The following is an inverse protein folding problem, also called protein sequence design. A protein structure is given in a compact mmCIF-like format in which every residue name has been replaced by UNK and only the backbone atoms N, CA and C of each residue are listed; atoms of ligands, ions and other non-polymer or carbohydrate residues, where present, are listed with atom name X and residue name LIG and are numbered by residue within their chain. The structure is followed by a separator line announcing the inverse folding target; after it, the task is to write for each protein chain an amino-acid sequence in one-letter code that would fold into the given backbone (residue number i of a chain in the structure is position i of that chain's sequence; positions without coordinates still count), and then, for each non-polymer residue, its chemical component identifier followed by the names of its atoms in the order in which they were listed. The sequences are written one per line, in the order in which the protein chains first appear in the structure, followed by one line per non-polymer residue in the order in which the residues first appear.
data_IF_492227240221
#
_entry.id   IF_492227240221
#
_cell.length_a   1.000
_cell.length_b   1.000
_cell.length_c   1.000
_cell.angle_alpha   90.00
_cell.angle_beta   90.00
_cell.angle_gamma   90.00
#
_symmetry.space_group_name_H-M   'P 1'
#
loop_
_entity.id
_entity.type
_entity.pdbx_description
1 polymer ?
#
# COMPACT_ATOMS: atom_id res chain seq x y z
N UNK A 1 32.67 44.55 -1.65
CA UNK A 1 32.72 43.26 -1.26
C UNK A 1 31.06 42.73 -1.40
N UNK A 2 30.44 42.06 -1.97
CA UNK A 2 28.72 41.26 -2.02
C UNK A 2 29.03 40.33 -0.72
N UNK A 3 27.19 40.11 0.08
CA UNK A 3 26.91 39.22 0.50
C UNK A 3 27.17 37.84 0.21
N UNK A 4 27.31 36.97 0.85
CA UNK A 4 27.39 35.47 0.81
C UNK A 4 25.57 35.43 0.91
N UNK A 5 25.28 35.21 -0.38
CA UNK A 5 23.87 34.08 0.00
C UNK A 5 23.78 32.77 -0.12
N UNK A 6 23.56 32.63 1.21
CA UNK A 6 23.20 31.03 1.60
C UNK A 6 22.07 30.50 0.71
N UNK A 7 22.97 29.95 -0.31
CA UNK A 7 21.46 29.02 -1.37
C UNK A 7 21.49 27.82 0.22
N UNK A 8 20.71 27.90 0.82
CA UNK A 8 19.96 26.71 1.38
C UNK A 8 19.07 26.40 -0.24
N UNK A 9 19.36 25.46 -1.17
CA UNK A 9 18.61 25.13 -1.59
C UNK A 9 17.30 24.27 -0.59
N UNK A 10 16.30 24.82 -0.33
CA UNK A 10 14.95 24.17 0.34
C UNK A 10 14.63 23.51 -0.83
N UNK A 11 15.79 21.98 -1.18
CA UNK A 11 15.38 20.88 -2.01
C UNK A 11 14.04 20.62 -1.40
N UNK A 12 12.67 21.14 -1.98
CA UNK A 12 11.83 21.06 -1.79
C UNK A 12 11.34 20.08 -2.43
N UNK A 13 11.67 18.50 -2.09
CA UNK A 13 11.31 17.10 -2.72
C UNK A 13 9.80 17.42 -3.04
N UNK A 14 9.16 16.80 -4.02
CA UNK A 14 8.02 16.83 -4.12
C UNK A 14 7.53 15.80 -3.41
N UNK A 15 7.02 16.54 -2.53
CA UNK A 15 5.89 15.80 -1.72
C UNK A 15 4.85 14.97 -2.25
N UNK A 16 5.56 13.45 -2.41
CA UNK A 16 4.25 12.76 -3.57
C UNK A 16 3.11 12.85 -2.62
N UNK A 17 2.18 13.26 -3.06
CA UNK A 17 0.48 13.55 -3.10
C UNK A 17 0.51 12.25 -2.40
N UNK A 18 0.14 11.77 -1.37
CA UNK A 18 -0.38 10.48 -0.86
C UNK A 18 -1.26 9.90 -1.31
N UNK A 19 -1.20 9.08 -2.32
CA UNK A 19 -2.64 9.01 -3.52
C UNK A 19 -3.75 8.31 -2.74
N UNK A 20 -4.59 8.49 -1.91
CA UNK A 20 -5.68 8.25 -0.91
C UNK A 20 -5.97 6.92 -1.07
N UNK A 21 -5.46 6.22 0.12
CA UNK A 21 -5.25 4.99 -0.75
C UNK A 21 -7.19 4.64 -0.53
N UNK A 22 -7.86 4.22 -1.46
CA UNK A 22 -9.03 3.45 -1.16
C UNK A 22 -9.33 2.59 -0.29
N UNK A 23 -9.77 2.90 0.72
CA UNK A 23 -10.09 1.69 1.85
C UNK A 23 -10.54 0.06 1.34
N UNK A 24 -9.69 -0.49 0.77
CA UNK A 24 -10.33 -1.89 0.19
C UNK A 24 -11.09 -2.02 1.07
N UNK A 25 -12.68 -2.77 0.99
CA UNK A 25 -13.76 -3.27 1.45
C UNK A 25 -13.59 -4.12 2.56
N UNK A 26 -13.75 -3.89 3.79
CA UNK A 26 -13.20 -4.96 4.19
C UNK A 26 -13.32 -6.27 4.12
N UNK A 27 -14.67 -6.86 3.69
CA UNK A 27 -14.76 -8.02 2.51
C UNK A 27 -13.45 -8.00 1.64
N UNK A 28 -13.22 -7.18 1.43
CA UNK A 28 -11.87 -7.76 -0.12
C UNK A 28 -10.93 -8.46 0.53
N UNK A 29 -10.83 -7.79 2.01
CA UNK A 29 -9.44 -8.21 2.67
C UNK A 29 -9.81 -9.21 3.11
N UNK A 30 -10.95 -9.63 4.00
CA UNK A 30 -11.07 -11.12 4.40
C UNK A 30 -11.34 -12.28 3.49
N UNK A 31 -11.46 -11.74 2.37
CA UNK A 31 -11.78 -12.69 1.05
C UNK A 31 -10.49 -13.18 1.19
N UNK A 32 -9.51 -11.86 0.65
CA UNK A 32 -7.87 -12.26 0.33
C UNK A 32 -7.48 -13.70 1.50
N UNK A 33 -7.68 -12.78 2.73
CA UNK A 33 -7.06 -13.84 3.93
C UNK A 33 -7.44 -15.62 3.98
N UNK A 34 -9.02 -15.47 3.81
CA UNK A 34 -9.89 -17.00 3.78
C UNK A 34 -9.14 -17.81 2.81
N UNK A 35 -8.90 -17.25 1.14
CA UNK A 35 -8.59 -18.15 0.12
C UNK A 35 -6.91 -18.14 0.41
N UNK A 36 -6.01 -17.31 1.30
CA UNK A 36 -4.90 -17.32 1.26
C UNK A 36 -4.86 -18.82 2.22
N UNK A 37 -5.40 -19.14 3.25
CA UNK A 37 -5.53 -20.10 4.34
C UNK A 37 -5.83 -21.33 3.51
N UNK A 38 -6.94 -21.27 2.80
CA UNK A 38 -6.99 -22.25 1.72
C UNK A 38 -6.00 -22.75 0.63
N UNK A 39 -4.94 -22.25 1.00
CA UNK A 39 -3.83 -22.49 0.22
C UNK A 39 -3.78 -21.89 -1.74
N UNK A 40 -4.40 -20.94 -1.69
CA UNK A 40 -4.79 -20.35 -2.92
C UNK A 40 -3.94 -19.41 -3.07
N UNK A 41 -2.73 -19.74 -4.58
CA UNK A 41 -1.88 -18.33 -4.44
C UNK A 41 -2.11 -17.16 -4.66
N UNK A 42 -1.23 -16.43 -4.00
CA UNK A 42 -1.44 -14.75 -3.56
C UNK A 42 -1.58 -14.21 -5.52
N UNK A 43 -0.59 -14.31 -6.75
CA UNK A 43 -0.85 -14.40 -7.94
C UNK A 43 -2.50 -14.49 -8.47
N UNK A 44 -3.09 -15.91 -8.03
CA UNK A 44 -4.55 -16.04 -8.29
C UNK A 44 -5.38 -14.77 -7.68
N UNK A 45 -5.00 -15.01 -6.52
CA UNK A 45 -5.90 -13.96 -5.43
C UNK A 45 -5.90 -12.36 -5.86
N UNK A 46 -4.87 -12.05 -6.59
CA UNK A 46 -4.53 -10.78 -6.78
C UNK A 46 -5.33 -10.77 -8.36
N UNK A 47 -4.99 -11.42 -9.24
CA UNK A 47 -6.09 -11.24 -10.73
C UNK A 47 -8.07 -11.24 -9.95
N UNK A 48 -7.93 -12.23 -9.59
CA UNK A 48 -9.52 -12.29 -8.96
C UNK A 48 -10.40 -11.31 -8.35
N UNK A 49 -9.40 -10.61 -7.70
CA UNK A 49 -10.02 -9.06 -7.37
C UNK A 49 -9.15 -8.20 -7.96
N UNK A 50 -8.54 -8.13 -9.25
CA UNK A 50 -8.32 -6.93 -9.82
C UNK A 50 -7.15 -6.54 -8.92
N UNK A 51 -6.35 -7.11 -8.24
CA UNK A 51 -5.83 -6.22 -7.46
C UNK A 51 -4.25 -6.42 -8.00
N UNK A 52 -2.87 -5.76 -7.73
CA UNK A 52 -1.68 -6.04 -7.31
C UNK A 52 -1.18 -6.80 -6.60
N UNK A 53 -0.25 -7.23 -6.73
CA UNK A 53 0.23 -8.77 -5.61
C UNK A 53 0.69 -8.46 -4.48
N UNK A 54 1.35 -6.75 -4.71
CA UNK A 54 2.03 -6.07 -3.87
C UNK A 54 0.89 -5.76 -2.61
N UNK A 55 -0.40 -5.46 -3.49
CA UNK A 55 -1.32 -4.97 -2.14
C UNK A 55 -1.58 -6.59 -1.42
N UNK A 56 -2.18 -7.12 -2.08
CA UNK A 56 -2.53 -8.42 -1.62
C UNK A 56 -1.09 -9.24 -0.15
N UNK A 57 -0.08 -8.70 -0.57
CA UNK A 57 0.87 -8.98 0.65
C UNK A 57 1.06 -7.85 1.24
N UNK A 58 0.39 -6.66 1.33
CA UNK A 58 -0.01 -5.94 2.54
C UNK A 58 -1.12 -6.04 3.24
N UNK A 59 -1.89 -6.53 2.86
CA UNK A 59 -3.08 -7.23 3.22
C UNK A 59 -2.59 -8.39 4.32
N UNK A 60 -1.93 -9.02 3.75
CA UNK A 60 -1.43 -10.36 4.65
C UNK A 60 -0.68 -9.82 6.02
N UNK A 61 0.17 -8.58 5.66
CA UNK A 61 0.97 -8.28 6.49
C UNK A 61 0.52 -7.36 7.82
N UNK A 62 -1.18 -6.86 7.44
CA UNK A 62 -1.62 -6.23 8.01
C UNK A 62 -3.46 -6.93 8.58
N UNK A 63 -3.28 -8.99 8.35
CA UNK A 63 -4.22 -9.47 8.65
C UNK A 63 -4.72 -9.48 10.15
N UNK A 64 -3.92 -9.36 11.42
CA UNK A 64 -3.68 -9.26 12.44
C UNK A 64 -5.24 -7.98 13.33
N UNK A 65 -4.73 -7.07 12.33
CA UNK A 65 -5.48 -5.83 12.33
C UNK A 65 -6.85 -5.77 11.89
N UNK A 66 -7.12 -6.65 11.00
CA UNK A 66 -8.13 -7.01 10.25
C UNK A 66 -9.08 -7.60 10.67
N UNK A 67 -8.75 -8.73 11.45
CA UNK A 67 -9.64 -9.47 11.79
C UNK A 67 -9.85 -9.02 13.51
N UNK A 68 -9.39 -7.70 14.31
CA UNK A 68 -9.54 -7.20 15.19
C UNK A 68 -10.15 -6.75 15.51
#
# INVERSE_FOLDING_TARGET
MPPKRLATSLAMSPSVAKKKRNSLILKVKLDNIHRHERGEKSNSIARHHGLTPSTVSTIFKSADSINR
#
